data_IF_206474364989
#
_entry.id   IF_206474364989
#
_cell.length_a   1.000
_cell.length_b   1.000
_cell.length_c   1.000
_cell.angle_alpha   90.00
_cell.angle_beta   90.00
_cell.angle_gamma   90.00
#
_symmetry.space_group_name_H-M   'P 1'
#
loop_
_entity.id
_entity.type
_entity.pdbx_description
1 polymer ?
#
# COMPACT_ATOMS: atom_id res chain seq x y z
N UNK A 1 -0.71 -12.06 -6.68
CA UNK A 1 -0.49 -11.21 -8.29
C UNK A 1 0.62 -10.09 -8.41
N UNK A 2 1.49 -10.69 -9.35
CA UNK A 2 2.62 -9.69 -9.89
C UNK A 2 1.78 -8.94 -11.36
N UNK A 3 1.18 -7.31 -10.67
CA UNK A 3 0.50 -6.80 -11.96
C UNK A 3 1.66 -6.76 -12.96
N UNK A 4 1.60 -7.18 -13.95
CA UNK A 4 2.68 -6.44 -15.10
C UNK A 4 2.53 -5.14 -16.03
N UNK A 5 3.10 -4.22 -14.45
CA UNK A 5 2.72 -2.95 -15.45
C UNK A 5 3.89 -2.91 -16.59
N UNK A 6 4.43 -3.70 -16.73
CA UNK A 6 5.50 -3.93 -18.00
C UNK A 6 5.35 -3.80 -19.47
N UNK A 7 3.59 -2.76 -19.74
CA UNK A 7 3.36 -3.15 -21.45
C UNK A 7 4.32 -1.61 -22.16
N UNK A 8 5.31 -2.35 -22.97
CA UNK A 8 5.97 -1.21 -23.64
C UNK A 8 7.31 -1.82 -23.82
N UNK A 9 7.47 -1.35 -24.89
CA UNK A 9 9.27 -1.75 -25.66
C UNK A 9 9.93 -0.82 -24.95
N UNK A 10 10.21 -0.46 -23.70
CA UNK A 10 11.27 0.75 -22.73
C UNK A 10 12.12 -0.48 -22.44
N UNK A 11 13.25 -0.24 -21.72
CA UNK A 11 14.19 -0.96 -21.96
C UNK A 11 13.35 -1.29 -19.65
N UNK A 12 13.85 -2.64 -19.47
CA UNK A 12 13.73 -3.29 -18.63
C UNK A 12 14.03 -2.51 -17.14
N UNK A 13 13.94 -2.12 -15.97
CA UNK A 13 14.44 -1.17 -14.88
C UNK A 13 15.38 -2.57 -13.94
N UNK A 14 16.72 -2.02 -13.69
CA UNK A 14 17.29 -3.13 -12.55
C UNK A 14 16.31 -4.05 -11.76
N UNK A 15 17.09 -5.14 -11.66
CA UNK A 15 16.26 -5.92 -10.98
C UNK A 15 16.89 -6.05 -9.26
N UNK A 16 16.62 -6.79 -7.88
CA UNK A 16 17.12 -6.78 -6.86
C UNK A 16 18.06 -8.33 -7.46
N UNK A 17 19.12 -7.53 -7.08
CA UNK A 17 20.27 -8.96 -7.71
C UNK A 17 20.59 -10.21 -6.96
N UNK A 18 20.19 -9.60 -5.88
CA UNK A 18 20.27 -10.98 -4.93
C UNK A 18 18.97 -11.82 -4.67
N UNK A 19 18.28 -11.37 -5.23
CA UNK A 19 16.35 -11.88 -5.80
C UNK A 19 16.83 -13.48 -6.63
N UNK A 20 16.49 -14.48 -6.54
CA UNK A 20 16.22 -15.88 -7.15
C UNK A 20 15.40 -15.90 -8.27
N UNK A 21 14.90 -15.99 -9.24
CA UNK A 21 14.03 -16.24 -9.83
C UNK A 21 12.46 -16.83 -9.34
N UNK A 22 12.36 -17.23 -8.74
CA UNK A 22 11.06 -17.45 -8.02
C UNK A 22 10.61 -16.43 -7.24
N UNK A 23 11.55 -15.94 -6.84
CA UNK A 23 11.42 -14.11 -5.90
C UNK A 23 10.95 -13.48 -6.76
N UNK A 24 11.77 -12.80 -8.31
CA UNK A 24 11.36 -12.01 -8.79
C UNK A 24 9.75 -12.06 -9.34
N UNK A 25 9.60 -13.36 -9.60
CA UNK A 25 7.59 -13.26 -9.84
C UNK A 25 6.87 -13.31 -8.82
N UNK A 26 7.13 -12.59 -7.30
CA UNK A 26 6.58 -12.26 -6.17
C UNK A 26 6.20 -10.71 -6.20
N UNK A 27 5.16 -10.47 -5.74
CA UNK A 27 5.18 -9.32 -5.36
C UNK A 27 4.83 -9.36 -3.29
N UNK A 28 5.22 -8.55 -2.89
CA UNK A 28 5.33 -8.44 -1.19
C UNK A 28 4.95 -7.46 -0.74
N UNK A 29 3.41 -7.35 -0.26
CA UNK A 29 2.53 -6.26 0.64
C UNK A 29 2.67 -6.61 1.90
N UNK A 30 2.79 -4.99 2.40
CA UNK A 30 3.06 -5.45 3.55
C UNK A 30 2.38 -3.81 4.36
N UNK A 31 2.50 -3.96 6.07
CA UNK A 31 1.57 -2.66 6.50
C UNK A 31 2.62 -3.06 8.10
N UNK A 32 3.68 -1.42 8.01
CA UNK A 32 4.65 -0.99 9.21
C UNK A 32 2.86 0.09 10.05
N UNK A 33 2.59 -0.60 10.75
CA UNK A 33 1.40 0.05 11.81
C UNK A 33 2.23 1.39 12.60
N UNK A 34 1.42 2.39 12.19
CA UNK A 34 -0.15 2.94 12.53
C UNK A 34 -0.14 2.91 10.87
N UNK A 35 0.86 3.49 10.05
CA UNK A 35 0.60 4.62 8.62
C UNK A 35 1.21 4.20 7.71
N UNK A 36 2.18 2.89 7.48
CA UNK A 36 3.03 3.41 6.53
C UNK A 36 2.53 1.84 5.65
N UNK A 37 2.27 2.30 4.41
CA UNK A 37 2.18 0.66 3.62
C UNK A 37 3.05 0.50 2.54
N UNK A 38 3.68 -0.51 2.25
CA UNK A 38 4.59 -1.10 1.47
C UNK A 38 4.45 -2.00 0.08
N UNK A 39 4.51 -1.81 -1.26
CA UNK A 39 4.56 -3.03 -2.26
C UNK A 39 5.93 -3.19 -2.69
N UNK A 40 6.36 -4.55 -2.32
CA UNK A 40 7.67 -4.38 -2.94
C UNK A 40 7.22 -5.20 -4.52
N UNK A 41 8.41 -5.23 -5.29
CA UNK A 41 8.08 -5.77 -6.53
C UNK A 41 9.75 -6.09 -6.91
N UNK A 42 9.49 -6.96 -8.18
CA UNK A 42 10.93 -7.16 -8.59
C UNK A 42 12.24 -6.21 -8.88
N UNK A 43 11.74 -5.01 -9.29
CA UNK A 43 12.63 -4.00 -9.78
C UNK A 43 12.03 -2.34 -8.81
N UNK A 44 11.28 -2.57 -8.01
CA UNK A 44 10.98 -1.82 -7.18
C UNK A 44 10.52 -1.64 -5.81
N UNK A 45 9.99 -0.57 -5.23
CA UNK A 45 9.07 -0.68 -4.02
C UNK A 45 8.01 0.54 -4.05
N UNK A 46 7.03 0.49 -3.87
CA UNK A 46 6.22 1.71 -3.30
C UNK A 46 6.50 1.92 -1.83
N UNK A 47 6.05 3.03 -1.17
CA UNK A 47 6.21 3.20 0.05
C UNK A 47 5.11 4.36 0.05
N UNK A 48 3.53 3.96 0.67
CA UNK A 48 2.19 5.19 1.06
C UNK A 48 2.74 5.13 2.66
N UNK A 49 2.68 7.26 2.38
CA UNK A 49 2.69 7.28 3.83
C UNK A 49 1.16 7.68 3.91
N UNK A 50 0.30 6.95 4.87
CA UNK A 50 -1.29 7.62 5.19
C UNK A 50 -1.16 8.98 6.30
N UNK A 51 -1.59 9.91 6.00
CA UNK A 51 -1.48 11.17 7.17
C UNK A 51 -2.93 11.24 7.32
N UNK A 52 -3.70 11.37 8.76
CA UNK A 52 -4.85 11.57 9.30
C UNK A 52 -4.83 12.87 9.24
N UNK A 53 -5.70 13.82 7.89
CA UNK A 53 -5.84 15.26 8.62
C UNK A 53 -7.47 15.35 9.27
N UNK A 54 -8.39 14.18 8.90
CA UNK A 54 -9.40 15.05 9.44
C UNK A 54 -10.51 13.27 10.13
N UNK A 55 -11.74 13.56 10.26
CA UNK A 55 -11.98 11.74 10.72
C UNK A 55 -12.53 10.85 9.44
N UNK A 56 -12.43 12.17 8.46
CA UNK A 56 -12.97 11.70 6.96
C UNK A 56 -12.05 11.95 6.02
N UNK A 57 -10.91 12.12 6.48
CA UNK A 57 -10.12 12.95 5.40
C UNK A 57 -8.74 12.65 5.77
N UNK A 58 -7.78 11.39 4.42
CA UNK A 58 -6.63 11.04 4.67
C UNK A 58 -5.81 11.52 3.55
N UNK A 59 -4.54 12.25 3.98
CA UNK A 59 -3.55 12.66 2.57
C UNK A 59 -3.03 11.16 2.59
N UNK A 60 -2.55 10.74 1.19
CA UNK A 60 -1.48 9.79 0.84
C UNK A 60 -0.34 10.38 0.21
N UNK A 61 0.83 10.24 0.75
CA UNK A 61 2.53 10.51 0.16
C UNK A 61 2.46 9.35 -0.37
N UNK A 62 3.04 9.14 -1.65
CA UNK A 62 3.20 8.15 -2.29
C UNK A 62 4.53 8.22 -3.22
N UNK A 63 5.51 7.89 -2.85
CA UNK A 63 7.19 7.00 -3.13
C UNK A 63 7.81 6.18 -3.63
N UNK A 64 8.16 6.20 -4.88
CA UNK A 64 8.78 5.31 -5.62
C UNK A 64 10.42 5.62 -5.18
N UNK A 65 10.27 3.77 -5.11
CA UNK A 65 12.21 3.22 -4.76
C UNK A 65 12.55 2.46 -5.73
N UNK A 66 13.84 2.52 -6.21
CA UNK A 66 14.10 1.50 -7.35
C UNK A 66 14.86 0.07 -6.43
N UNK A 67 15.40 -1.14 -7.35
CA UNK A 67 16.35 -1.93 -6.90
C UNK A 67 17.61 -1.68 -7.02
N UNK A 68 17.78 -0.48 -7.78
CA UNK A 68 19.32 -0.74 -8.42
C UNK A 68 19.55 1.43 -7.92
N UNK A 69 20.56 1.99 -8.22
CA UNK A 69 20.86 3.37 -8.72
C UNK A 69 20.85 3.01 -9.62
N UNK A 70 21.27 2.33 -10.80
CA UNK A 70 21.31 2.81 -12.30
C UNK A 70 19.78 2.96 -12.95
N UNK A 71 18.83 2.42 -12.06
CA UNK A 71 17.54 2.90 -12.23
C UNK A 71 16.99 4.08 -12.56
N UNK A 72 17.93 5.26 -12.47
CA UNK A 72 18.23 6.41 -12.56
C UNK A 72 18.35 7.55 -13.82
N UNK A 73 19.13 6.50 -14.88
CA UNK A 73 19.76 6.81 -15.90
C UNK A 73 18.58 6.88 -16.75
N UNK A 74 18.88 7.90 -17.76
CA UNK A 74 17.85 8.77 -18.64
C UNK A 74 17.57 7.52 -19.75
N UNK A 75 18.38 5.96 -19.94
CA UNK A 75 17.77 4.89 -20.91
C UNK A 75 16.29 4.37 -19.91
N UNK A 76 16.04 4.72 -18.66
CA UNK A 76 15.13 4.10 -17.84
C UNK A 76 13.96 5.25 -17.49
N UNK A 77 14.24 6.16 -18.26
CA UNK A 77 13.25 6.92 -17.83
C UNK A 77 11.45 6.64 -18.04
N UNK A 78 11.42 6.52 -19.98
CA UNK A 78 10.37 6.25 -20.31
C UNK A 78 9.48 4.86 -19.30
N UNK A 79 10.35 4.15 -18.86
CA UNK A 79 9.86 3.13 -17.93
C UNK A 79 9.48 3.33 -16.81
N UNK A 80 10.25 4.47 -15.85
CA UNK A 80 9.39 5.09 -14.89
C UNK A 80 8.54 5.68 -15.08
N UNK A 81 7.89 6.67 -16.21
CA UNK A 81 7.08 7.26 -16.45
C UNK A 81 5.74 6.31 -16.48
N UNK A 82 6.20 5.46 -17.51
CA UNK A 82 5.44 4.27 -17.30
C UNK A 82 4.86 3.91 -16.14
N UNK A 83 5.88 3.59 -15.17
CA UNK A 83 5.52 2.22 -14.51
C UNK A 83 4.69 3.86 -13.38
N UNK A 84 5.07 4.36 -13.00
CA UNK A 84 4.05 5.91 -12.26
C UNK A 84 2.66 6.15 -12.72
N UNK A 85 2.59 6.31 -13.79
CA UNK A 85 1.30 6.35 -14.68
C UNK A 85 0.78 5.07 -14.49
N UNK A 86 1.17 3.68 -14.66
CA UNK A 86 0.30 2.67 -14.42
C UNK A 86 -0.22 2.24 -12.74
N UNK A 87 0.95 2.43 -11.88
CA UNK A 87 0.28 2.69 -10.28
C UNK A 87 -0.37 3.80 -9.93
N UNK A 88 -0.52 5.15 -10.51
CA UNK A 88 -1.70 6.09 -10.38
C UNK A 88 -2.88 5.22 -10.68
N UNK A 89 -3.02 4.54 -11.92
CA UNK A 89 -4.03 3.99 -12.35
C UNK A 89 -4.80 2.92 -11.36
N UNK A 90 -3.60 2.31 -10.39
CA UNK A 90 -4.29 1.36 -9.68
C UNK A 90 -4.63 1.95 -8.53
N UNK A 91 -3.76 3.12 -7.97
CA UNK A 91 -4.04 3.57 -6.50
C UNK A 91 -5.96 4.18 -7.02
N UNK A 92 -5.67 5.18 -7.89
CA UNK A 92 -7.26 6.11 -8.14
C UNK A 92 -8.37 4.97 -7.84
N UNK A 93 -8.69 3.51 -8.86
CA UNK A 93 -9.52 2.99 -9.00
C UNK A 93 -10.13 2.77 -7.18
N UNK A 94 -8.86 2.89 -6.21
CA UNK A 94 -9.44 2.47 -4.79
C UNK A 94 -9.91 3.24 -4.02
N UNK A 95 -9.76 5.01 -4.60
CA UNK A 95 -10.02 6.07 -3.68
C UNK A 95 -11.68 6.10 -3.09
N UNK A 96 -12.64 5.68 -4.87
CA UNK A 96 -13.90 5.33 -5.15
C UNK A 96 -14.47 4.49 -3.97
N UNK A 97 -13.85 3.41 -3.60
CA UNK A 97 -14.32 2.09 -2.99
C UNK A 97 -13.89 2.57 -1.36
N UNK A 98 -12.91 3.01 -0.86
CA UNK A 98 -12.70 4.23 0.53
C UNK A 98 -13.65 4.59 0.41
N UNK A 99 -13.84 5.62 -0.28
CA UNK A 99 -14.80 7.05 0.02
C UNK A 99 -16.09 6.55 0.42
N UNK A 100 -16.92 5.39 -0.55
CA UNK A 100 -17.78 4.40 -0.10
C UNK A 100 -18.00 3.59 1.05
N UNK A 101 -16.68 2.75 0.69
CA UNK A 101 -16.82 2.06 2.21
C UNK A 101 -17.03 3.39 3.99
N UNK A 102 -16.46 4.53 4.00
CA UNK A 102 -16.55 5.47 4.75
C UNK A 102 -17.91 6.08 5.00
N UNK A 103 -18.88 6.37 3.88
CA UNK A 103 -19.71 6.94 3.76
C UNK A 103 -21.08 5.15 4.33
N UNK A 104 -20.64 4.30 3.78
CA UNK A 104 -21.18 3.52 4.49
C UNK A 104 -21.62 3.09 6.23
N UNK A 105 -19.99 3.72 6.48
CA UNK A 105 -19.78 3.15 8.03
C UNK A 105 -20.43 4.17 8.93
N UNK A 106 -21.13 5.48 8.26
CA UNK A 106 -21.59 6.67 8.75
C UNK A 106 -23.16 6.33 8.66
N UNK A 107 -23.84 5.08 8.07
CA UNK A 107 -25.15 4.62 8.06
C UNK A 107 -25.61 4.22 9.45
N UNK A 108 -27.01 4.54 9.85
CA UNK A 108 -27.32 3.95 10.83
C UNK A 108 -27.90 3.01 11.17
N UNK A 109 -27.84 2.15 9.61
CA UNK A 109 -28.20 0.18 8.99
C UNK A 109 -26.56 -0.36 9.69
N UNK A 110 -25.58 0.46 9.98
CA UNK A 110 -24.24 -0.29 9.41
C UNK A 110 -23.79 -0.64 11.31
N UNK A 111 -24.19 -2.07 11.28
CA UNK A 111 -23.77 -2.91 12.15
C UNK A 111 -22.08 -3.31 12.36
N UNK A 112 -20.94 -2.83 12.28
CA UNK A 112 -19.92 -3.28 12.25
C UNK A 112 -19.59 -4.42 11.36
N UNK A 113 -20.22 -5.16 10.74
CA UNK A 113 -19.69 -6.20 9.55
C UNK A 113 -19.04 -7.48 10.20
N UNK A 114 -18.31 -8.20 9.22
CA UNK A 114 -17.44 -9.56 9.71
C UNK A 114 -16.03 -9.61 8.94
N UNK A 115 -15.10 -10.31 9.84
CA UNK A 115 -14.25 -10.26 8.79
C UNK A 115 -13.60 -11.86 8.00
N UNK A 116 -13.47 -11.62 7.20
CA UNK A 116 -13.11 -13.09 6.41
C UNK A 116 -12.06 -13.52 7.38
N UNK A 117 -12.23 -15.13 7.24
CA UNK A 117 -10.65 -15.67 8.05
C UNK A 117 -9.78 -15.84 6.62
N UNK A 118 -10.08 -16.02 5.60
CA UNK A 118 -9.02 -15.80 5.02
C UNK A 118 -8.54 -14.34 3.82
N UNK A 119 -9.29 -13.53 3.88
CA UNK A 119 -8.98 -12.31 3.18
C UNK A 119 -8.73 -11.07 4.24
N UNK A 120 -8.91 -11.25 5.67
CA UNK A 120 -9.06 -10.07 6.39
C UNK A 120 -8.16 -10.06 7.29
N UNK A 121 -7.19 -11.37 7.13
CA UNK A 121 -6.29 -11.77 8.52
C UNK A 121 -5.38 -10.30 8.40
N UNK A 122 -4.63 -9.81 7.59
CA UNK A 122 -3.95 -8.59 8.06
C UNK A 122 -4.57 -7.46 9.19
N UNK A 123 -5.94 -7.14 8.24
CA UNK A 123 -6.72 -6.11 8.60
C UNK A 123 -8.02 -6.30 9.95
N UNK A 124 -7.48 -7.57 10.37
CA UNK A 124 -7.97 -8.42 11.80
C UNK A 124 -6.82 -7.96 12.51
N UNK A 125 -6.03 -7.86 12.33
CA UNK A 125 -4.70 -8.38 13.23
C UNK A 125 -4.35 -6.50 13.17
N UNK A 126 -4.24 -5.71 12.25
CA UNK A 126 -4.43 -4.20 12.80
C UNK A 126 -5.43 -3.40 13.68
N UNK A 127 -6.59 -4.18 13.40
CA UNK A 127 -7.49 -3.68 14.36
C UNK A 127 -7.09 -4.15 15.71
N UNK A 128 -7.24 -5.42 15.91
CA UNK A 128 -6.41 -5.76 17.55
C UNK A 128 -5.13 -5.00 17.98
N UNK A 129 -4.39 -4.71 17.12
CA UNK A 129 -3.26 -3.81 17.37
C UNK A 129 -3.75 -2.50 18.05
N UNK A 130 -4.60 -1.81 16.98
CA UNK A 130 -5.16 -0.31 17.53
C UNK A 130 -6.03 -0.57 18.52
N UNK A 131 -6.54 -1.57 18.88
CA UNK A 131 -7.72 -1.41 20.48
C UNK A 131 -6.62 -1.54 21.35
N UNK A 132 -5.55 -2.34 21.38
CA UNK A 132 -4.72 -2.37 22.46
C UNK A 132 -3.77 -1.46 22.89
N UNK A 133 -3.93 -0.03 22.13
CA UNK A 133 -3.23 1.07 21.80
C UNK A 133 -4.20 2.32 22.75
N UNK A 134 -5.65 1.75 22.33
CA UNK A 134 -6.67 2.50 22.94
C UNK A 134 -6.44 2.17 24.15
N UNK A 135 -6.62 1.01 24.84
CA UNK A 135 -6.90 0.48 25.98
C UNK A 135 -5.78 1.31 27.10
N UNK A 136 -4.81 1.15 26.44
CA UNK A 136 -3.68 1.11 27.03
C UNK A 136 -3.27 2.74 27.54
N UNK A 137 -3.78 3.75 26.46
CA UNK A 137 -3.77 4.89 26.67
C UNK A 137 -5.04 5.43 27.73
N UNK A 138 -5.88 4.71 27.77
CA UNK A 138 -7.31 4.95 28.65
C UNK A 138 -6.90 4.62 29.93
N UNK A 139 -6.23 4.02 30.71
CA UNK A 139 -5.76 3.55 31.47
C UNK A 139 -4.50 4.48 32.62
N UNK A 140 -4.09 5.51 31.45
CA UNK A 140 -3.08 6.27 31.84
C UNK A 140 -3.55 7.72 31.85
N UNK A 141 -4.59 7.89 31.38
CA UNK A 141 -5.38 8.90 31.32
C UNK A 141 -5.89 9.08 32.61
N UNK A 142 -6.44 8.36 33.60
CA UNK A 142 -7.36 7.75 34.76
C UNK A 142 -6.17 7.10 36.07
N UNK A 143 -4.90 7.42 36.00
CA UNK A 143 -4.34 7.52 36.80
C UNK A 143 -3.06 8.76 37.32
#
# INVERSE_FOLDING_TARGET
>A
RVYDLTRGDSEPLPQFAEWDSERLKTAEYLSLYPNVLLGIQADHFFVILLMSEAVNQTRERLQFLYADTAAIDEIYRARRENLHTAWSIVFAEDISVVEGMQRGRASPAFDGGLFTPLMDVPTHHFHQWFLSRLEKNTTRAVS
#
